data_IF_168779802583
#
_entry.id   IF_168779802583
#
_cell.length_a   1.000
_cell.length_b   1.000
_cell.length_c   1.000
_cell.angle_alpha   90.00
_cell.angle_beta   90.00
_cell.angle_gamma   90.00
#
_symmetry.space_group_name_H-M   'P 1'
#
loop_
_entity.id
_entity.type
_entity.pdbx_description
1 polymer ?
#
# COMPACT_ATOMS: atom_id res chain seq x y z
N UNK A 1 3.83 -21.78 39.80
CA UNK A 1 3.45 -20.75 40.06
C UNK A 1 3.68 -19.95 38.75
N UNK A 2 2.73 -19.00 38.37
CA UNK A 2 3.12 -18.19 37.30
C UNK A 2 4.35 -17.12 37.03
N UNK A 3 4.49 -16.54 35.78
CA UNK A 3 5.66 -15.78 35.69
C UNK A 3 5.26 -14.36 35.85
N UNK A 4 4.11 -14.50 35.57
CA UNK A 4 3.22 -13.05 35.98
C UNK A 4 3.62 -12.93 37.54
N UNK A 5 3.02 -13.65 38.41
CA UNK A 5 2.46 -13.73 39.79
C UNK A 5 4.13 -13.24 40.40
N UNK A 6 4.96 -14.26 39.68
CA UNK A 6 6.77 -13.61 40.48
C UNK A 6 7.47 -12.14 40.18
N UNK A 7 7.00 -11.84 39.01
CA UNK A 7 7.39 -10.41 38.70
C UNK A 7 6.67 -9.53 39.57
N UNK A 8 5.41 -9.51 39.93
CA UNK A 8 4.73 -8.57 40.75
C UNK A 8 4.82 -8.68 42.70
N UNK A 9 5.39 -10.17 42.82
CA UNK A 9 6.18 -10.49 44.27
C UNK A 9 7.07 -10.15 44.46
N UNK A 10 8.37 -10.24 43.63
CA UNK A 10 9.54 -9.46 42.98
C UNK A 10 9.38 -8.09 43.45
N UNK A 11 8.79 -7.30 43.14
CA UNK A 11 8.46 -5.79 43.08
C UNK A 11 8.09 -5.52 44.36
N UNK A 12 6.85 -5.97 44.73
CA UNK A 12 6.23 -5.82 45.59
C UNK A 12 7.03 -6.18 46.69
N UNK A 13 8.09 -7.23 46.87
CA UNK A 13 9.06 -7.32 48.33
C UNK A 13 9.96 -6.46 48.20
N UNK A 14 10.56 -5.82 46.95
CA UNK A 14 11.28 -4.46 46.88
C UNK A 14 10.56 -3.62 47.32
N UNK A 15 9.65 -3.10 47.43
CA UNK A 15 8.74 -2.00 47.32
C UNK A 15 8.62 -1.67 49.08
N UNK A 16 7.98 -2.98 49.83
CA UNK A 16 7.80 -3.16 50.60
C UNK A 16 9.06 -3.16 51.95
N UNK A 17 10.33 -3.78 51.16
CA UNK A 17 11.64 -3.32 52.06
C UNK A 17 12.03 -1.43 52.08
N UNK A 18 11.91 -1.32 50.83
CA UNK A 18 12.23 0.24 51.22
C UNK A 18 11.39 0.85 52.29
N UNK A 19 9.91 0.42 51.77
CA UNK A 19 9.21 1.31 52.85
C UNK A 19 9.24 1.01 54.13
N UNK A 20 9.90 -0.48 54.73
CA UNK A 20 9.92 -0.43 55.93
C UNK A 20 11.55 0.10 56.54
N UNK A 21 12.23 0.41 55.71
CA UNK A 21 13.15 1.44 56.04
C UNK A 21 13.60 2.62 56.10
N UNK A 22 12.92 3.10 55.06
CA UNK A 22 12.25 4.45 55.40
C UNK A 22 11.79 4.57 56.24
N UNK A 23 10.45 4.07 56.99
CA UNK A 23 9.47 4.44 57.76
C UNK A 23 10.76 3.78 59.08
N UNK A 24 11.53 2.99 59.51
CA UNK A 24 12.23 3.27 60.49
C UNK A 24 13.28 4.73 60.61
N UNK A 25 14.10 4.84 59.10
CA UNK A 25 15.07 6.30 59.61
C UNK A 25 14.43 7.28 60.37
N UNK A 26 12.70 7.43 59.05
CA UNK A 26 11.96 8.30 59.68
C UNK A 26 11.41 8.04 60.90
N UNK A 27 11.09 7.33 61.53
CA UNK A 27 10.14 7.11 62.68
C UNK A 27 11.56 7.48 63.99
N UNK A 28 12.78 6.99 63.87
CA UNK A 28 13.90 7.21 64.73
C UNK A 28 14.46 8.47 64.69
N UNK A 29 14.36 9.17 63.46
CA UNK A 29 15.26 10.60 63.20
C UNK A 29 14.51 11.55 64.35
N UNK A 30 12.74 11.44 64.05
CA UNK A 30 11.75 12.05 64.53
C UNK A 30 11.82 11.91 66.12
N UNK A 31 11.79 10.68 66.54
CA UNK A 31 11.85 10.44 68.05
C UNK A 31 13.50 10.99 68.67
N UNK A 32 14.34 10.83 67.78
CA UNK A 32 15.67 11.06 68.41
C UNK A 32 15.83 12.95 68.54
N UNK A 33 15.32 13.67 67.68
CA UNK A 33 14.66 14.76 67.98
C UNK A 33 13.93 15.47 68.85
N UNK A 34 12.88 15.03 69.25
CA UNK A 34 11.82 14.63 70.07
C UNK A 34 12.44 14.82 71.41
N UNK A 35 13.69 13.92 71.66
CA UNK A 35 13.93 13.36 73.21
C UNK A 35 13.03 11.97 73.26
N UNK A 36 12.07 11.43 72.20
CA UNK A 36 11.66 10.49 73.06
C UNK A 36 12.01 8.62 73.17
N UNK A 37 11.83 7.76 74.28
CA UNK A 37 11.94 7.13 73.90
C UNK A 37 11.91 6.10 72.86
N UNK A 38 12.87 5.09 72.44
CA UNK A 38 12.69 4.05 71.39
C UNK A 38 12.85 2.74 72.32
N UNK A 39 11.11 2.43 72.25
CA UNK A 39 10.59 1.43 73.16
C UNK A 39 10.74 -0.05 71.87
N UNK A 40 10.16 -1.10 71.91
CA UNK A 40 10.12 -2.35 71.60
C UNK A 40 8.73 -2.57 70.27
N UNK A 41 7.47 -1.28 70.64
CA UNK A 41 6.30 -1.03 70.46
C UNK A 41 6.86 -0.46 68.80
N UNK A 42 7.84 0.62 69.14
CA UNK A 42 8.18 1.37 67.67
C UNK A 42 9.01 0.78 66.29
N UNK A 43 9.26 -0.72 67.31
CA UNK A 43 10.29 -1.66 66.23
C UNK A 43 8.93 -2.35 65.51
N UNK A 44 8.45 -2.72 66.04
CA UNK A 44 7.13 -3.53 65.63
C UNK A 44 5.96 -2.61 64.48
N UNK A 45 6.27 -1.29 64.92
CA UNK A 45 5.33 -0.63 64.31
C UNK A 45 6.20 -0.29 62.79
N UNK A 46 7.09 0.12 63.31
CA UNK A 46 7.59 0.32 61.63
C UNK A 46 8.00 -0.77 60.65
N UNK A 47 7.64 -2.06 61.33
CA UNK A 47 7.65 -3.23 60.51
C UNK A 47 5.85 -3.38 60.43
N UNK A 48 5.77 -3.39 60.95
CA UNK A 48 3.80 -4.11 60.66
C UNK A 48 3.12 -3.39 59.96
N UNK A 49 3.37 -2.07 59.99
CA UNK A 49 2.20 -1.20 59.20
C UNK A 49 2.92 -0.82 57.17
N UNK A 50 4.03 -1.11 57.38
CA UNK A 50 4.57 -0.99 55.76
C UNK A 50 3.91 -2.27 54.92
N UNK A 51 4.17 -3.40 55.88
CA UNK A 51 3.79 -5.07 55.17
C UNK A 51 2.64 -4.62 55.24
N UNK A 52 1.30 -4.86 55.66
CA UNK A 52 0.44 -4.98 56.08
C UNK A 52 -0.55 -3.89 55.16
N UNK A 53 -0.17 -2.92 54.64
CA UNK A 53 -0.81 -1.41 54.43
C UNK A 53 -0.32 -1.82 52.81
N UNK A 54 1.63 -1.66 52.53
CA UNK A 54 2.07 -1.69 51.71
C UNK A 54 2.10 -2.81 50.40
N UNK A 55 1.49 -4.30 51.33
CA UNK A 55 1.66 -5.26 50.02
C UNK A 55 0.31 -5.14 49.46
N UNK A 56 -0.99 -4.92 50.41
CA UNK A 56 -2.40 -5.44 49.11
C UNK A 56 -2.04 -4.01 47.98
N UNK A 57 -1.56 -2.62 48.55
CA UNK A 57 -1.51 -1.44 47.29
C UNK A 57 -0.53 -1.67 46.58
N UNK A 58 0.45 -1.93 46.68
CA UNK A 58 1.52 -2.61 46.01
C UNK A 58 0.91 -4.07 45.00
N UNK A 59 0.43 -4.59 45.50
CA UNK A 59 -0.18 -6.05 44.36
C UNK A 59 -1.09 -4.82 43.48
N UNK A 60 -1.74 -4.07 44.27
CA UNK A 60 -2.75 -3.81 43.54
C UNK A 60 -2.65 -2.86 42.41
N UNK A 61 -1.36 -1.48 42.76
CA UNK A 61 -1.01 -1.10 41.71
C UNK A 61 0.18 -1.84 40.33
N UNK A 62 1.15 -2.40 40.91
CA UNK A 62 1.73 -3.64 40.36
C UNK A 62 0.37 -4.30 38.94
N UNK A 63 -0.31 -5.29 39.62
CA UNK A 63 -1.37 -5.87 38.65
C UNK A 63 -2.02 -5.19 37.72
N UNK A 64 -2.46 -3.84 38.05
CA UNK A 64 -2.86 -2.52 37.30
C UNK A 64 -1.84 -2.03 36.52
N UNK A 65 -0.88 -2.16 36.79
CA UNK A 65 0.62 -2.09 35.74
C UNK A 65 0.65 -2.52 34.86
N UNK A 66 0.67 -4.04 35.07
CA UNK A 66 1.00 -5.18 33.92
C UNK A 66 -0.47 -4.99 32.98
N UNK A 67 -1.59 -5.22 33.21
CA UNK A 67 -2.79 -5.45 32.40
C UNK A 67 -2.73 -4.08 32.05
N UNK A 68 -2.86 -2.73 32.08
CA UNK A 68 -2.84 -1.57 31.51
C UNK A 68 -1.68 -1.59 30.02
N UNK A 69 -0.36 -2.51 30.37
CA UNK A 69 0.74 -2.59 29.58
C UNK A 69 0.45 -3.51 28.85
N UNK A 70 -0.24 -4.73 29.38
CA UNK A 70 -0.99 -5.89 28.17
C UNK A 70 -1.79 -5.77 27.59
N UNK A 71 -2.81 -4.82 27.89
CA UNK A 71 -3.92 -3.77 27.19
C UNK A 71 -3.28 -2.94 25.92
N UNK A 72 -2.44 -2.32 26.19
CA UNK A 72 -1.76 -1.26 25.18
C UNK A 72 -1.37 -2.04 24.43
N UNK A 73 -0.42 -2.98 24.80
CA UNK A 73 0.02 -3.67 23.41
C UNK A 73 -0.82 -4.70 22.66
N UNK A 74 -1.60 -5.01 23.64
CA UNK A 74 -2.93 -5.53 22.21
C UNK A 74 -3.40 -4.47 21.43
N UNK A 75 -3.94 -3.15 21.92
CA UNK A 75 -3.70 -2.31 21.12
C UNK A 75 -3.31 -2.03 19.84
N UNK A 76 -1.93 -1.66 20.11
CA UNK A 76 -0.89 -1.29 19.42
C UNK A 76 -0.85 -2.29 18.14
N UNK A 77 -0.59 -3.50 18.45
CA UNK A 77 -1.23 -4.63 17.52
C UNK A 77 -2.17 -4.69 16.59
N UNK A 78 -3.25 -4.66 17.34
CA UNK A 78 -5.08 -4.58 16.80
C UNK A 78 -4.74 -3.08 16.04
N UNK A 79 -4.17 -2.37 16.17
CA UNK A 79 -3.90 -0.80 15.45
C UNK A 79 -2.96 -1.34 13.81
N UNK A 80 -2.02 -1.81 14.22
CA UNK A 80 -1.02 -2.42 13.35
C UNK A 80 -2.33 -3.04 12.20
N UNK A 81 -2.57 -3.90 12.71
CA UNK A 81 -3.55 -4.69 11.30
C UNK A 81 -4.02 -4.07 11.26
N UNK A 82 -5.47 -3.55 11.65
CA UNK A 82 -6.15 -2.50 10.90
C UNK A 82 -5.55 -2.05 9.71
N UNK A 83 -4.13 -1.17 10.09
CA UNK A 83 -4.13 -0.31 9.35
C UNK A 83 -3.02 -0.95 8.05
N UNK A 84 -2.40 -2.36 8.36
CA UNK A 84 -1.95 -3.57 7.03
C UNK A 84 -3.63 -4.04 6.69
N UNK A 85 -4.42 -3.49 6.94
CA UNK A 85 -6.03 -4.73 6.05
C UNK A 85 -6.14 -3.26 5.47
N UNK A 86 -6.24 -2.04 6.06
CA UNK A 86 -6.66 -0.61 5.36
C UNK A 86 -5.91 -0.38 3.86
N UNK A 87 -4.45 -0.79 4.16
CA UNK A 87 -3.74 -0.80 2.79
C UNK A 87 -3.94 -1.22 2.02
N UNK A 88 -4.39 -3.18 2.39
CA UNK A 88 -4.59 -3.91 1.42
C UNK A 88 -5.90 -3.75 0.81
N UNK A 89 -6.62 -3.25 1.25
CA UNK A 89 -7.95 -3.15 0.80
C UNK A 89 -8.15 -1.63 0.19
N UNK A 90 -7.09 -0.54 0.09
CA UNK A 90 -6.81 0.58 -0.67
C UNK A 90 -6.11 -0.13 -1.73
N UNK A 91 -4.97 -0.63 -1.87
CA UNK A 91 -4.51 -1.32 -2.85
C UNK A 91 -5.77 -2.16 -3.84
N UNK A 92 -6.16 -3.10 -3.41
CA UNK A 92 -7.11 -3.59 -4.01
C UNK A 92 -7.92 -3.56 -4.75
N UNK A 93 -8.28 -2.04 -4.37
CA UNK A 93 -9.17 -1.27 -4.97
C UNK A 93 -9.12 -0.46 -6.09
N UNK A 94 -7.32 0.11 -6.19
CA UNK A 94 -7.09 0.65 -7.49
C UNK A 94 -6.49 -0.39 -8.21
N UNK A 95 -5.96 -1.67 -7.79
CA UNK A 95 -5.04 -2.14 -8.75
C UNK A 95 -6.25 -3.61 -9.15
N UNK A 96 -5.62 -3.83 -10.34
CA UNK A 96 -6.11 -5.39 -10.90
C UNK A 96 -5.07 -6.39 -10.63
N UNK A 97 -5.90 -7.64 -9.64
CA UNK A 97 -5.65 -8.29 -8.99
C UNK A 97 -4.41 -9.43 -9.80
N UNK A 98 -4.79 -9.75 -11.67
CA UNK A 98 -3.92 -10.19 -12.28
C UNK A 98 -3.03 -9.66 -13.26
N UNK A 99 -2.83 -8.40 -13.07
CA UNK A 99 -1.65 -7.74 -13.50
C UNK A 99 -0.47 -7.32 -12.79
N UNK A 100 -1.60 -6.70 -11.80
CA UNK A 100 -0.58 -5.72 -10.65
C UNK A 100 -0.59 -4.49 -11.13
N UNK A 101 -1.44 -4.07 -12.31
CA UNK A 101 -1.40 -2.79 -12.89
C UNK A 101 -2.56 -1.66 -12.01
N UNK A 102 -2.50 -0.55 -12.28
CA UNK A 102 -3.47 -0.04 -11.97
C UNK A 102 -4.85 -0.51 -12.60
N UNK A 103 -5.99 -0.66 -11.37
CA UNK A 103 -7.73 -1.20 -12.42
C UNK A 103 -7.76 0.22 -13.10
N UNK A 104 -8.87 0.05 -14.02
CA UNK A 104 -9.86 0.87 -14.32
C UNK A 104 -10.19 2.40 -13.76
N UNK A 105 -10.92 2.09 -12.19
CA UNK A 105 -10.67 3.66 -11.56
C UNK A 105 -9.93 3.70 -11.03
N UNK A 106 -8.35 3.25 -10.67
CA UNK A 106 -6.97 3.80 -9.98
C UNK A 106 -6.63 4.62 -11.28
N UNK A 107 -6.79 3.90 -12.86
CA UNK A 107 -6.14 4.93 -13.38
C UNK A 107 -6.94 6.37 -13.90
N UNK A 108 -8.30 6.27 -14.26
CA UNK A 108 -9.17 7.20 -14.04
C UNK A 108 -8.69 8.80 -13.12
N UNK A 109 -8.55 7.66 -11.97
CA UNK A 109 -8.00 8.73 -10.77
C UNK A 109 -6.90 9.44 -11.43
N UNK A 110 -6.15 8.87 -11.66
CA UNK A 110 -4.59 8.96 -11.96
C UNK A 110 -4.89 10.55 -12.91
N UNK A 111 -5.73 9.57 -14.06
CA UNK A 111 -6.10 10.78 -15.43
C UNK A 111 -6.55 12.35 -14.70
N UNK A 112 -7.86 12.33 -13.39
CA UNK A 112 -8.21 13.21 -12.96
C UNK A 112 -7.10 14.38 -12.51
N UNK A 113 -6.18 13.61 -11.71
CA UNK A 113 -5.27 14.62 -10.74
C UNK A 113 -4.05 15.00 -11.70
N UNK A 114 -3.89 14.62 -12.63
CA UNK A 114 -3.23 15.34 -13.92
C UNK A 114 -3.62 16.30 -14.26
N UNK A 115 -4.85 16.18 -14.98
CA UNK A 115 -5.90 16.86 -15.70
C UNK A 115 -5.21 18.13 -15.52
N UNK A 116 -5.39 18.77 -13.80
CA UNK A 116 -5.41 20.28 -13.75
C UNK A 116 -3.72 20.66 -13.60
N UNK A 117 -2.80 19.54 -14.30
CA UNK A 117 -1.36 20.47 -13.96
C UNK A 117 -1.05 21.39 -15.56
N UNK A 118 0.12 22.52 -15.53
CA UNK A 118 -0.01 22.92 -16.46
C UNK A 118 1.12 22.38 -17.92
N UNK A 119 1.14 21.09 -17.28
CA UNK A 119 2.21 20.37 -18.08
C UNK A 119 1.41 19.40 -19.29
N UNK A 120 1.99 19.47 -20.52
CA UNK A 120 1.24 18.47 -21.72
C UNK A 120 1.69 16.88 -21.23
N UNK A 121 0.39 16.41 -21.12
CA UNK A 121 0.64 14.70 -20.89
C UNK A 121 -0.22 14.24 -22.32
N UNK A 122 0.19 13.01 -22.16
CA UNK A 122 -0.22 12.29 -23.72
C UNK A 122 -0.94 10.43 -22.84
N UNK A 123 -2.15 10.23 -22.99
CA UNK A 123 -2.95 9.27 -23.06
C UNK A 123 -3.23 8.45 -23.96
N UNK A 124 -2.60 7.03 -23.93
CA UNK A 124 -2.66 6.12 -24.57
C UNK A 124 -3.27 4.65 -24.70
N UNK A 125 -4.44 4.34 -25.32
CA UNK A 125 -5.38 3.40 -25.27
C UNK A 125 -4.65 1.98 -26.19
N UNK A 126 -4.15 0.67 -25.47
CA UNK A 126 -3.34 0.00 -26.25
C UNK A 126 -4.55 -1.22 -25.59
N UNK A 127 -4.63 -2.06 -27.13
CA UNK A 127 -5.50 -3.34 -27.40
C UNK A 127 -4.67 -4.64 -27.50
N UNK A 128 -4.88 -5.61 -26.93
CA UNK A 128 -4.00 -7.07 -27.05
C UNK A 128 -5.06 -7.31 -28.93
N UNK A 129 -4.20 -7.70 -29.32
CA UNK A 129 -4.71 -7.67 -30.97
C UNK A 129 -5.00 -9.39 -31.37
N UNK A 130 -5.84 -9.81 -31.46
CA UNK A 130 -6.91 -10.83 -31.72
C UNK A 130 -7.02 -11.49 -30.35
N UNK A 131 -6.98 -11.39 -29.32
CA UNK A 131 -7.37 -11.94 -27.94
C UNK A 131 -7.97 -13.02 -27.97
N UNK A 132 -9.34 -12.77 -28.62
CA UNK A 132 -10.53 -13.71 -28.11
C UNK A 132 -9.85 -14.96 -29.10
N UNK A 133 -9.20 -15.06 -29.82
CA UNK A 133 -8.49 -15.88 -30.90
C UNK A 133 -7.40 -16.67 -30.01
N UNK A 134 -6.95 -16.18 -29.01
CA UNK A 134 -6.26 -16.59 -28.37
C UNK A 134 -7.02 -17.37 -27.08
N UNK A 135 -8.05 -16.58 -26.56
CA UNK A 135 -8.39 -17.86 -25.40
C UNK A 135 -9.32 -18.76 -26.52
N UNK A 136 -10.13 -18.28 -27.11
CA UNK A 136 -10.89 -19.56 -28.10
C UNK A 136 -10.03 -20.73 -28.50
N UNK A 137 -8.62 -20.41 -28.95
CA UNK A 137 -7.52 -21.61 -29.17
C UNK A 137 -6.50 -22.58 -28.50
N UNK A 138 -6.09 -21.65 -27.01
CA UNK A 138 -5.58 -22.17 -26.59
C UNK A 138 -5.94 -22.07 -24.89
N UNK A 139 -7.73 -21.47 -24.53
CA UNK A 139 -7.91 -21.42 -23.49
C UNK A 139 -7.59 -20.33 -22.73
N UNK A 140 -8.95 -20.12 -21.40
CA UNK A 140 -8.02 -18.87 -20.79
C UNK A 140 -7.16 -18.31 -19.98
N UNK A 141 -6.71 -20.22 -19.88
CA UNK A 141 -5.31 -20.10 -19.05
C UNK A 141 -3.61 -19.13 -19.52
N UNK A 142 -4.12 -19.47 -21.31
CA UNK A 142 -3.11 -18.69 -21.91
C UNK A 142 -3.32 -17.70 -22.18
N UNK A 143 -4.84 -17.00 -22.64
CA UNK A 143 -4.80 -15.89 -22.63
C UNK A 143 -4.61 -14.74 -21.60
N UNK A 144 -4.92 -15.05 -19.83
CA UNK A 144 -4.14 -14.55 -18.90
C UNK A 144 -2.56 -14.44 -18.70
N UNK A 145 -2.09 -15.35 -18.97
CA UNK A 145 -0.24 -15.70 -19.23
C UNK A 145 -0.11 -14.84 -20.42
N UNK A 146 -1.07 -14.42 -21.74
CA UNK A 146 -0.68 -12.86 -22.79
C UNK A 146 -0.79 -12.09 -22.18
N UNK A 147 -1.89 -11.63 -21.33
CA UNK A 147 -2.13 -10.19 -20.59
C UNK A 147 -0.90 -10.43 -19.73
N UNK A 148 -0.72 -10.91 -18.53
CA UNK A 148 0.74 -10.63 -17.90
C UNK A 148 1.81 -9.95 -18.80
N UNK A 149 2.20 -10.86 -20.33
CA UNK A 149 3.19 -10.81 -20.39
C UNK A 149 2.94 -9.22 -21.23
N UNK A 150 1.57 -8.82 -21.61
CA UNK A 150 1.92 -7.58 -22.38
C UNK A 150 2.21 -6.48 -21.26
N UNK A 151 1.33 -6.88 -20.16
CA UNK A 151 1.45 -5.78 -18.86
C UNK A 151 2.83 -5.34 -18.33
N UNK A 152 3.56 -6.92 -18.50
CA UNK A 152 4.69 -6.47 -17.60
C UNK A 152 5.79 -5.31 -18.76
N UNK A 153 5.26 -6.00 -20.34
CA UNK A 153 6.58 -4.97 -21.42
C UNK A 153 5.94 -3.87 -21.22
N UNK A 154 4.47 -3.46 -20.94
CA UNK A 154 3.97 -1.69 -20.79
C UNK A 154 4.79 -1.63 -19.51
N UNK A 155 4.51 -1.97 -17.99
CA UNK A 155 5.37 -1.58 -16.87
C UNK A 155 6.84 -1.15 -17.36
N UNK A 156 7.38 -1.76 -18.12
CA UNK A 156 9.17 -2.11 -18.57
C UNK A 156 9.44 -0.63 -19.33
N UNK A 157 8.54 -0.40 -19.98
CA UNK A 157 8.73 0.42 -21.14
C UNK A 157 8.43 1.84 -20.99
N UNK A 158 7.57 2.38 -19.74
CA UNK A 158 7.13 3.37 -19.19
C UNK A 158 7.93 4.10 -17.86
N UNK A 159 8.00 5.11 -17.95
CA UNK A 159 9.09 5.61 -16.50
C UNK A 159 8.15 5.63 -15.24
N UNK A 160 9.13 6.33 -14.25
CA UNK A 160 8.66 5.87 -12.51
C UNK A 160 7.56 6.99 -12.27
N UNK A 161 7.19 7.75 -13.26
CA UNK A 161 6.06 8.93 -13.06
C UNK A 161 5.14 8.58 -14.12
N UNK A 162 4.94 7.83 -15.13
CA UNK A 162 3.82 7.47 -15.76
C UNK A 162 3.08 6.36 -14.81
N UNK A 163 2.18 6.36 -15.48
CA UNK A 163 1.07 5.34 -15.02
C UNK A 163 0.46 4.69 -16.03
N UNK A 164 0.38 3.25 -15.20
CA UNK A 164 -0.28 2.12 -16.30
C UNK A 164 -1.36 1.50 -15.39
N UNK A 165 -2.40 0.87 -16.36
CA UNK A 165 -3.38 0.67 -16.15
C UNK A 165 -4.20 -0.54 -17.22
N UNK A 166 -5.14 -1.60 -16.45
CA UNK A 166 -5.54 -2.42 -17.19
C UNK A 166 -7.05 -1.66 -16.88
N UNK A 167 -7.58 -1.52 -18.06
CA UNK A 167 -8.93 -0.79 -18.45
C UNK A 167 -9.91 -1.29 -18.92
N UNK A 168 -9.59 -2.39 -19.47
CA UNK A 168 -10.88 -3.49 -19.98
C UNK A 168 -10.19 -4.83 -19.90
N UNK A 169 -11.27 -5.69 -20.28
CA UNK A 169 -10.51 -7.26 -20.28
C UNK A 169 -9.00 -7.69 -21.26
N UNK A 170 -9.04 -7.36 -22.09
CA UNK A 170 -7.72 -7.06 -22.71
C UNK A 170 -7.66 -5.67 -22.99
N UNK A 171 -7.74 -4.42 -22.63
CA UNK A 171 -7.55 -3.37 -22.88
C UNK A 171 -6.56 -2.38 -21.47
N UNK A 172 -5.39 -1.82 -21.75
CA UNK A 172 -4.95 -1.09 -21.08
C UNK A 172 -4.62 0.57 -21.12
N UNK A 173 -4.17 1.30 -20.18
CA UNK A 173 -4.65 2.30 -20.46
C UNK A 173 -2.55 2.93 -20.05
N UNK A 174 -2.39 4.08 -20.59
CA UNK A 174 -1.06 4.79 -19.97
C UNK A 174 -1.52 5.99 -20.38
N UNK A 175 -0.53 6.81 -18.98
CA UNK A 175 -0.28 7.83 -19.24
C UNK A 175 0.92 8.74 -18.67
N UNK A 176 1.05 9.17 -20.02
CA UNK A 176 2.57 9.49 -20.09
C UNK A 176 2.33 11.25 -19.93
N UNK A 177 3.16 11.50 -18.13
CA UNK A 177 3.58 12.85 -17.52
C UNK A 177 4.50 13.88 -18.34
N UNK A 178 4.41 15.19 -18.47
CA UNK A 178 5.40 16.01 -18.98
C UNK A 178 5.86 15.24 -20.07
N UNK A 179 5.07 14.94 -21.09
CA UNK A 179 5.69 14.65 -22.84
C UNK A 179 5.06 15.70 -23.53
N UNK A 180 5.38 15.79 -24.71
CA UNK A 180 4.95 16.27 -25.88
C UNK A 180 4.11 14.88 -26.66
N UNK A 181 3.25 15.49 -27.80
CA UNK A 181 2.30 14.27 -28.39
C UNK A 181 3.57 13.40 -29.46
N UNK A 182 4.52 14.36 -29.88
CA UNK A 182 5.58 13.08 -30.89
C UNK A 182 6.47 12.27 -29.75
N UNK A 183 6.32 12.12 -28.41
CA UNK A 183 7.69 11.46 -26.80
C UNK A 183 6.61 10.37 -27.00
N UNK A 184 5.16 10.71 -26.66
CA UNK A 184 4.23 10.02 -26.51
C UNK A 184 4.18 8.90 -28.24
N UNK A 185 3.85 9.50 -29.18
CA UNK A 185 3.96 8.92 -30.40
C UNK A 185 5.34 8.24 -30.66
N UNK A 186 6.68 8.37 -30.21
CA UNK A 186 7.76 7.49 -30.26
C UNK A 186 7.77 6.21 -29.06
N UNK A 187 7.04 6.47 -28.01
CA UNK A 187 6.86 5.47 -26.95
C UNK A 187 5.62 4.22 -27.65
N UNK A 188 4.70 4.91 -27.85
CA UNK A 188 3.60 3.55 -28.25
C UNK A 188 4.14 3.10 -29.43
N UNK A 189 5.06 3.66 -30.22
CA UNK A 189 5.54 2.29 -31.26
C UNK A 189 6.68 1.42 -30.47
N UNK A 190 7.43 2.18 -30.26
CA UNK A 190 8.13 1.57 -28.96
C UNK A 190 7.58 0.03 -27.98
N UNK A 191 6.36 1.02 -27.35
CA UNK A 191 6.01 -0.41 -26.40
C UNK A 191 5.12 -1.11 -27.88
N UNK A 192 4.72 -0.77 -28.94
CA UNK A 192 4.44 -1.92 -29.96
C UNK A 192 5.53 -2.85 -30.21
N UNK A 193 6.29 -2.33 -30.44
CA UNK A 193 7.66 -3.34 -30.97
C UNK A 193 8.21 -4.19 -29.92
N UNK A 194 7.80 -3.38 -28.36
CA UNK A 194 8.59 -4.63 -27.53
C UNK A 194 7.06 -5.87 -27.19
N UNK A 195 6.40 -5.22 -27.53
CA UNK A 195 4.83 -6.43 -27.19
C UNK A 195 5.31 -7.50 -28.23
N UNK A 196 5.24 -7.19 -30.10
CA UNK A 196 5.61 -8.32 -30.74
C UNK A 196 7.34 -8.83 -30.67
N UNK A 197 7.61 -8.19 -30.00
CA UNK A 197 9.13 -9.29 -29.49
C UNK A 197 8.74 -10.43 -28.37
N UNK A 198 7.98 -10.39 -27.97
CA UNK A 198 7.63 -10.79 -26.50
C UNK A 198 7.57 -12.61 -27.32
N UNK A 199 8.75 -13.65 -26.56
CA UNK A 199 8.54 -14.83 -27.15
C UNK A 199 7.39 -15.44 -26.42
N UNK A 200 6.31 -15.98 -27.44
CA UNK A 200 5.10 -16.44 -27.09
C UNK A 200 5.11 -17.67 -27.91
N UNK A 201 4.72 -18.83 -27.26
CA UNK A 201 4.92 -20.08 -27.94
C UNK A 201 3.89 -21.11 -26.46
N UNK A 202 2.61 -21.02 -27.17
CA UNK A 202 1.96 -21.38 -26.27
C UNK A 202 1.21 -22.96 -25.92
N UNK A 203 1.92 -23.26 -27.71
CA UNK A 203 1.83 -24.79 -27.61
C UNK A 203 3.23 -24.81 -28.70
N UNK A 204 3.78 -26.21 -29.29
CA UNK A 204 4.72 -25.98 -29.47
C UNK A 204 4.80 -25.99 -31.40
N UNK A 205 3.47 -25.48 -31.56
CA UNK A 205 3.30 -24.72 -32.91
C UNK A 205 3.55 -23.58 -33.05
N UNK A 206 3.76 -23.28 -34.58
CA UNK A 206 4.32 -21.77 -34.23
C UNK A 206 2.58 -21.02 -35.09
N UNK A 207 2.78 -20.22 -33.22
CA UNK A 207 1.65 -19.50 -32.91
C UNK A 207 2.05 -18.14 -33.22
N UNK A 208 0.97 -17.20 -33.83
CA UNK A 208 0.60 -15.93 -33.88
C UNK A 208 1.70 -15.26 -32.85
N UNK A 209 2.53 -14.45 -32.96
CA UNK A 209 3.07 -14.14 -31.75
C UNK A 209 2.28 -12.20 -31.40
N UNK A 210 2.45 -12.06 -29.58
CA UNK A 210 1.58 -10.69 -29.64
C UNK A 210 1.60 -9.76 -30.38
N UNK A 211 0.66 -8.88 -30.64
CA UNK A 211 0.72 -7.73 -31.03
C UNK A 211 -0.07 -6.91 -30.21
N UNK A 212 -0.04 -5.73 -30.31
CA UNK A 212 -1.12 -4.26 -29.88
C UNK A 212 -1.19 -3.75 -31.10
N UNK A 213 -2.86 -2.79 -31.00
CA UNK A 213 -2.91 -1.54 -31.24
C UNK A 213 -3.27 -0.67 -30.53
N UNK A 214 -2.43 0.22 -30.30
CA UNK A 214 -2.63 1.79 -29.84
C UNK A 214 -2.76 3.07 -30.54
N UNK A 215 -3.90 3.55 -29.79
CA UNK A 215 -4.38 5.39 -29.79
C UNK A 215 -4.27 5.54 -29.30
N UNK A 216 -3.14 6.91 -29.35
CA UNK A 216 -3.13 7.77 -28.43
C UNK A 216 -4.17 9.65 -28.72
N UNK A 217 -3.89 9.87 -28.03
CA UNK A 217 -4.17 11.53 -27.92
C UNK A 217 -3.59 12.76 -26.63
N UNK A 218 -3.23 13.65 -27.05
CA UNK A 218 -3.20 14.93 -26.18
C UNK A 218 -3.92 14.93 -25.10
N UNK A 219 -3.08 15.25 -23.85
CA UNK A 219 -4.33 15.86 -22.43
C UNK A 219 -3.92 17.27 -22.06
N UNK A 220 -4.18 17.90 -23.01
CA UNK A 220 -4.04 19.47 -22.09
C UNK A 220 -5.15 20.39 -21.61
N UNK A 221 -5.23 20.05 -20.41
CA UNK A 221 -6.93 19.97 -19.58
C UNK A 221 -7.97 20.05 -20.15
N UNK A 222 -8.19 19.34 -21.04
CA UNK A 222 -9.32 18.46 -21.21
C UNK A 222 -9.91 17.71 -20.18
N UNK A 223 -11.23 17.60 -20.55
CA UNK A 223 -11.85 16.52 -19.66
C UNK A 223 -11.65 15.32 -20.02
N UNK A 224 -11.22 14.17 -19.15
CA UNK A 224 -10.81 12.99 -19.09
C UNK A 224 -11.78 12.51 -19.92
N UNK A 225 -12.81 12.66 -20.02
CA UNK A 225 -13.80 11.51 -21.24
C UNK A 225 -13.45 11.82 -22.49
N UNK A 226 -12.99 13.47 -22.65
CA UNK A 226 -12.79 13.32 -23.70
C UNK A 226 -11.70 13.39 -24.93
N UNK A 227 -10.65 12.98 -23.89
CA UNK A 227 -9.13 12.76 -24.14
C UNK A 227 -9.45 11.38 -24.71
N UNK A 228 -10.47 10.44 -23.52
CA UNK A 228 -10.48 8.70 -23.47
C UNK A 228 -11.05 8.75 -25.27
N UNK A 229 -12.42 9.51 -25.29
CA UNK A 229 -13.04 9.22 -26.57
C UNK A 229 -12.25 9.55 -27.90
N UNK A 230 -10.92 10.24 -28.03
CA UNK A 230 -10.27 10.37 -28.75
C UNK A 230 -9.14 9.56 -28.73
N UNK A 231 -8.24 9.57 -27.76
CA UNK A 231 -7.91 8.02 -27.62
C UNK A 231 -8.42 6.48 -28.31
N UNK A 232 -9.45 6.56 -28.27
CA UNK A 232 -10.34 5.17 -28.58
C UNK A 232 -10.77 5.58 -30.30
N UNK A 233 -11.26 6.51 -30.53
CA UNK A 233 -11.43 6.76 -31.92
C UNK A 233 -9.60 6.51 -32.67
N UNK A 234 -9.12 7.01 -32.32
CA UNK A 234 -7.15 6.15 -32.64
C UNK A 234 -7.02 4.89 -32.82
N UNK A 235 -7.39 4.44 -31.78
CA UNK A 235 -7.04 2.48 -30.94
C UNK A 235 -7.86 2.05 -32.57
N UNK A 236 -9.28 2.40 -32.45
CA UNK A 236 -10.39 1.85 -33.75
C UNK A 236 -9.65 1.79 -35.33
N UNK A 237 -9.09 3.01 -35.56
CA UNK A 237 -8.29 3.38 -36.91
C UNK A 237 -6.91 2.36 -36.67
N UNK A 238 -6.15 2.47 -35.69
CA UNK A 238 -5.41 1.37 -35.91
C UNK A 238 -5.69 0.23 -36.33
N UNK A 239 -6.62 -0.57 -35.70
CA UNK A 239 -7.47 -1.70 -35.54
C UNK A 239 -7.65 -1.86 -37.07
N UNK A 240 -8.84 -0.86 -37.99
CA UNK A 240 -9.25 -0.56 -38.73
C UNK A 240 -8.09 -0.96 -40.10
N UNK A 241 -6.87 -0.36 -39.95
CA UNK A 241 -6.02 -0.06 -41.06
C UNK A 241 -5.47 -1.32 -41.00
N UNK A 242 -5.73 -2.68 -39.80
CA UNK A 242 -4.45 -3.93 -40.42
C UNK A 242 -3.61 -4.30 -39.20
N UNK A 243 -4.15 -3.29 -37.50
CA UNK A 243 -3.65 -3.64 -36.39
C UNK A 243 -2.05 -3.59 -36.19
N UNK A 244 -1.52 -4.04 -35.19
CA UNK A 244 -0.02 -3.80 -34.53
C UNK A 244 0.65 -2.51 -34.95
N UNK A 245 -0.67 -1.61 -34.83
CA UNK A 245 0.11 -0.59 -35.06
C UNK A 245 -0.75 0.89 -34.13
N UNK A 246 -0.12 2.02 -34.61
CA UNK A 246 -0.22 3.11 -33.48
C UNK A 246 -1.08 4.02 -34.32
N UNK A 247 -2.09 4.97 -33.85
CA UNK A 247 -2.60 5.99 -34.42
C UNK A 247 -3.12 6.99 -33.52
N UNK A 248 -2.49 8.29 -33.56
CA UNK A 248 -2.90 9.58 -33.33
C UNK A 248 -3.96 10.65 -33.92
N UNK A 249 -4.43 11.27 -33.28
CA UNK A 249 -4.55 12.78 -33.64
C UNK A 249 -4.40 13.67 -33.44
N UNK A 250 -3.64 14.09 -34.89
CA UNK A 250 -3.26 15.12 -34.77
C UNK A 250 -4.21 16.70 -35.31
N UNK A 251 -4.89 16.39 -34.20
CA UNK A 251 -5.68 17.58 -34.37
C UNK A 251 -5.34 18.79 -33.94
N UNK A 252 -4.86 19.77 -35.19
CA UNK A 252 -3.95 21.26 -34.53
C UNK A 252 -4.93 21.59 -33.38
N UNK A 253 -3.91 22.10 -32.76
CA UNK A 253 -4.23 23.31 -31.44
C UNK A 253 -5.56 23.87 -32.08
N UNK A 254 -6.49 24.20 -31.12
CA UNK A 254 -7.83 25.07 -32.40
C UNK A 254 -6.88 26.58 -31.81
N UNK A 255 -6.81 27.25 -32.45
CA UNK A 255 -6.51 28.57 -32.88
C UNK A 255 -7.41 29.40 -32.08
N UNK A 256 -6.66 30.08 -31.00
CA UNK A 256 -7.09 31.02 -29.95
C UNK A 256 -7.78 31.76 -30.68
#
# INVERSE_FOLDING_TARGET
>A
MDPRTKRILGRISIFTAIAVAATYAISFSVRWAAGMPIDWLSWVECLVIPIVIGTPIGWYVFSQGEDLQAAHAKLERAHLDLNKAHERLAFNARHDHMTGLLNREGFLHQLEQHRERNDSHVVLIVDADHFKRINDRYGHPKGDEALMKIAKALQYAVRRKDFVGRIGGEEFGILRVSVSLDEGMQMADLIRRQVQCIPWHPDASEAPGLTVSIGGAAMDRAKVADVLRQADRCLYEAKRLGRNRVAFDYALPAVA
#
